data_IF_205314583660
#
_entry.id   IF_205314583660
#
_cell.length_a   1.000
_cell.length_b   1.000
_cell.length_c   1.000
_cell.angle_alpha   90.00
_cell.angle_beta   90.00
_cell.angle_gamma   90.00
#
_symmetry.space_group_name_H-M   'P 1'
#
loop_
_entity.id
_entity.type
_entity.pdbx_description
1 polymer ?
#
# COMPACT_ATOMS: atom_id res chain seq x y z
N UNK A 1 36.07 -18.62 -12.58
CA UNK A 1 35.38 -17.39 -11.45
C UNK A 1 34.58 -16.87 -11.81
N UNK A 2 33.83 -17.10 -10.70
CA UNK A 2 32.06 -17.07 -10.77
C UNK A 2 31.97 -15.45 -10.69
N UNK A 3 31.15 -15.13 -11.77
CA UNK A 3 30.58 -13.61 -11.30
C UNK A 3 29.50 -13.63 -10.57
N UNK A 4 29.83 -13.37 -9.28
CA UNK A 4 28.56 -13.44 -8.26
C UNK A 4 27.47 -12.05 -8.62
N UNK A 5 26.56 -12.36 -8.97
CA UNK A 5 25.63 -11.29 -9.22
C UNK A 5 25.06 -10.67 -8.09
N UNK A 6 25.41 -9.20 -8.27
CA UNK A 6 24.75 -8.00 -7.20
C UNK A 6 23.52 -7.98 -7.20
N UNK A 7 22.85 -8.79 -6.52
CA UNK A 7 20.80 -8.93 -6.39
C UNK A 7 21.27 -7.37 -5.96
N UNK A 8 19.96 -7.11 -6.92
CA UNK A 8 19.49 -5.25 -6.72
C UNK A 8 18.96 -4.91 -5.88
N UNK A 9 19.66 -4.07 -4.71
CA UNK A 9 18.87 -3.60 -3.84
C UNK A 9 18.06 -2.61 -3.93
N UNK A 10 16.98 -2.70 -4.88
CA UNK A 10 15.92 -1.52 -4.59
C UNK A 10 14.67 -2.00 -4.21
N UNK A 11 14.29 -1.79 -2.70
CA UNK A 11 13.77 -1.81 -1.82
C UNK A 11 14.07 -1.23 -0.75
N UNK A 12 13.98 -0.05 -0.08
CA UNK A 12 14.64 0.58 1.09
C UNK A 12 13.69 0.66 2.49
N UNK A 13 14.37 -1.17 2.63
CA UNK A 13 14.26 -1.39 4.03
C UNK A 13 15.72 -1.47 4.90
N UNK A 14 15.26 -1.09 6.29
CA UNK A 14 16.75 -0.83 7.04
C UNK A 14 17.35 -1.91 7.15
N UNK A 15 18.50 -2.29 7.89
CA UNK A 15 19.18 -3.65 7.98
C UNK A 15 18.71 -4.25 9.30
N UNK A 16 18.36 -5.44 8.84
CA UNK A 16 17.84 -5.97 9.78
C UNK A 16 18.56 -6.28 11.46
N UNK A 17 19.75 -6.04 11.02
CA UNK A 17 20.97 -6.61 12.31
C UNK A 17 20.78 -7.68 12.80
N UNK A 18 20.80 -7.68 13.99
CA UNK A 18 20.73 -9.16 14.95
C UNK A 18 19.58 -9.67 14.43
N UNK A 19 19.48 -11.27 13.94
CA UNK A 19 18.28 -11.39 13.75
C UNK A 19 17.95 -12.71 14.96
N UNK A 20 16.26 -13.35 14.81
CA UNK A 20 15.51 -13.78 16.12
C UNK A 20 16.60 -15.26 16.49
N UNK A 21 16.64 -15.82 15.60
CA UNK A 21 17.84 -16.87 15.51
C UNK A 21 19.37 -16.85 16.27
N UNK A 22 19.64 -15.73 16.88
CA UNK A 22 20.93 -15.40 17.14
C UNK A 22 20.81 -15.31 18.68
N UNK A 23 21.55 -16.15 20.15
CA UNK A 23 21.38 -16.20 21.24
C UNK A 23 21.14 -14.79 21.85
N UNK A 24 22.03 -13.58 21.03
CA UNK A 24 21.77 -11.99 21.82
C UNK A 24 20.59 -11.43 21.63
N UNK A 25 19.67 -12.14 20.88
CA UNK A 25 18.34 -10.88 19.95
C UNK A 25 17.68 -10.18 21.48
N UNK A 26 17.17 -11.38 23.01
CA UNK A 26 16.81 -10.96 23.67
C UNK A 26 17.73 -9.05 23.98
N UNK A 27 18.47 -8.59 24.07
CA UNK A 27 19.13 -7.84 24.28
C UNK A 27 18.75 -6.67 22.96
N UNK A 28 18.89 -6.82 21.96
CA UNK A 28 17.73 -5.96 20.92
C UNK A 28 16.66 -6.04 21.52
N UNK A 29 15.94 -6.88 21.71
CA UNK A 29 14.56 -6.88 22.29
C UNK A 29 14.36 -5.74 23.55
N UNK A 30 15.55 -5.95 24.19
CA UNK A 30 15.05 -5.38 25.44
C UNK A 30 15.58 -3.75 25.22
N UNK A 31 16.76 -3.32 24.76
CA UNK A 31 17.03 -2.04 23.86
C UNK A 31 16.19 -1.56 23.38
N UNK A 32 15.13 -1.97 22.20
CA UNK A 32 14.14 -1.73 21.61
C UNK A 32 12.62 -1.32 22.21
N UNK A 33 12.59 -1.71 23.64
CA UNK A 33 11.19 -1.88 24.69
C UNK A 33 11.64 -0.20 25.29
N UNK A 34 13.21 -0.26 26.10
CA UNK A 34 13.70 0.77 27.06
C UNK A 34 13.68 2.01 25.30
N UNK A 35 14.26 2.22 24.58
CA UNK A 35 13.95 2.69 23.36
C UNK A 35 12.43 3.32 23.23
N UNK A 36 11.42 2.72 23.04
CA UNK A 36 10.09 2.87 22.24
C UNK A 36 9.48 3.43 23.83
N UNK A 37 10.03 3.25 25.39
CA UNK A 37 9.22 3.42 26.49
C UNK A 37 10.04 5.15 26.55
N UNK A 38 10.98 5.58 26.34
CA UNK A 38 11.59 6.65 26.13
C UNK A 38 10.99 7.56 24.96
N UNK A 39 10.53 7.08 24.69
CA UNK A 39 9.92 7.83 22.95
C UNK A 39 8.60 8.36 23.71
N UNK A 40 8.89 9.86 24.01
CA UNK A 40 7.83 10.19 24.29
C UNK A 40 7.04 11.56 23.03
N UNK A 41 5.78 11.35 23.56
CA UNK A 41 4.62 11.88 22.67
C UNK A 41 4.06 10.71 21.65
N UNK A 42 3.14 11.03 21.29
CA UNK A 42 2.22 9.90 20.12
C UNK A 42 2.47 9.88 18.75
N UNK A 43 3.20 11.17 18.26
CA UNK A 43 3.87 10.78 17.11
C UNK A 43 4.88 10.45 17.17
N UNK A 44 5.88 10.74 17.62
CA UNK A 44 7.26 9.89 17.85
C UNK A 44 7.05 8.83 18.27
N UNK A 45 6.26 8.47 18.75
CA UNK A 45 5.64 6.74 19.53
C UNK A 45 5.51 6.40 18.62
N UNK A 46 4.42 6.67 17.12
CA UNK A 46 4.03 6.04 16.57
C UNK A 46 4.87 5.90 15.22
N UNK A 47 5.94 6.80 15.22
CA UNK A 47 6.83 6.56 13.80
C UNK A 47 8.11 5.46 14.62
N UNK A 48 8.69 5.28 16.02
CA UNK A 48 8.97 4.48 16.28
C UNK A 48 9.01 2.94 16.45
N UNK A 49 7.23 2.99 16.10
CA UNK A 49 6.82 1.82 16.13
C UNK A 49 7.03 1.12 14.88
N UNK A 50 6.73 2.41 13.80
CA UNK A 50 6.84 1.96 11.72
C UNK A 50 8.26 1.57 12.09
N UNK A 51 9.04 2.50 12.39
CA UNK A 51 10.41 1.66 12.38
C UNK A 51 10.83 0.35 13.09
N UNK A 52 10.33 -0.02 14.27
CA UNK A 52 10.42 -1.25 14.81
C UNK A 52 9.56 -2.15 13.15
N UNK A 53 8.40 -2.42 13.21
CA UNK A 53 7.59 -2.84 11.89
C UNK A 53 9.10 -3.25 10.85
N UNK A 54 9.23 -2.09 10.18
CA UNK A 54 10.05 -2.42 9.21
C UNK A 54 11.58 -3.25 9.74
N UNK A 55 12.09 -2.95 10.78
CA UNK A 55 13.34 -4.01 11.03
C UNK A 55 12.43 -5.17 11.17
N UNK A 56 11.35 -5.44 11.44
CA UNK A 56 10.41 -7.14 11.93
C UNK A 56 10.11 -7.25 10.23
N UNK A 57 10.52 -6.52 9.62
CA UNK A 57 9.59 -6.76 7.94
C UNK A 57 11.62 -7.69 7.16
N UNK A 58 12.09 -6.61 7.38
CA UNK A 58 14.03 -6.74 7.29
C UNK A 58 14.00 -8.08 8.17
N UNK A 59 14.04 -8.45 8.75
CA UNK A 59 14.27 -9.72 9.60
C UNK A 59 13.62 -10.71 8.89
N UNK A 60 11.86 -10.46 8.74
CA UNK A 60 11.38 -11.68 8.05
C UNK A 60 11.97 -11.83 6.56
N UNK A 61 12.60 -11.19 6.10
CA UNK A 61 12.80 -11.22 4.22
C UNK A 61 14.36 -11.82 4.60
N UNK A 62 15.36 -11.79 5.68
CA UNK A 62 16.86 -12.08 5.45
C UNK A 62 16.32 -13.43 6.12
N UNK A 63 15.32 -14.10 7.24
CA UNK A 63 15.01 -15.15 7.43
C UNK A 63 14.75 -16.73 6.45
N UNK A 64 13.80 -15.66 5.37
CA UNK A 64 13.12 -16.44 4.30
C UNK A 64 14.50 -16.73 3.48
N UNK A 65 15.35 -15.96 3.10
CA UNK A 65 16.69 -16.08 2.67
C UNK A 65 17.30 -17.21 2.90
N UNK A 66 17.34 -16.91 4.52
CA UNK A 66 18.41 -18.76 5.16
C UNK A 66 16.91 -19.93 5.19
N UNK A 67 16.34 -19.65 4.47
CA UNK A 67 15.72 -21.20 4.60
C UNK A 67 15.30 -21.51 6.16
N UNK A 68 14.23 -20.44 6.77
CA UNK A 68 13.94 -20.64 8.08
C UNK A 68 12.70 -20.15 8.67
N UNK A 69 11.66 -20.37 7.69
CA UNK A 69 10.29 -20.09 7.73
C UNK A 69 9.45 -19.73 8.63
N UNK A 70 10.11 -20.73 9.48
CA UNK A 70 9.20 -20.99 10.92
C UNK A 70 9.37 -19.43 11.65
N UNK A 71 10.98 -19.33 11.36
CA UNK A 71 11.41 -17.94 12.31
C UNK A 71 10.88 -16.71 11.90
N UNK A 72 10.74 -16.75 10.31
CA UNK A 72 10.33 -15.77 9.15
C UNK A 72 9.05 -15.17 9.83
N UNK A 73 7.93 -16.33 9.89
CA UNK A 73 6.45 -16.02 10.66
C UNK A 73 6.76 -15.36 11.64
N UNK A 74 7.01 -15.95 12.69
CA UNK A 74 7.09 -14.89 13.92
C UNK A 74 7.72 -14.00 14.03
N UNK A 75 8.35 -13.59 12.99
CA UNK A 75 8.95 -11.75 12.69
C UNK A 75 7.78 -11.22 11.40
N UNK A 76 6.61 -12.16 10.99
CA UNK A 76 6.10 -11.32 10.50
C UNK A 76 4.93 -11.17 11.61
N UNK A 77 4.24 -11.75 12.36
CA UNK A 77 3.71 -11.39 13.65
C UNK A 77 4.26 -10.52 14.58
N UNK A 78 5.68 -10.45 14.63
CA UNK A 78 5.95 -8.99 15.51
C UNK A 78 5.71 -7.80 14.46
N UNK A 79 6.29 -8.09 13.43
CA UNK A 79 6.31 -6.83 12.41
C UNK A 79 4.77 -6.12 12.72
N UNK A 80 3.44 -7.39 12.38
CA UNK A 80 2.07 -7.09 12.61
C UNK A 80 1.56 -6.38 13.73
N UNK A 81 1.93 -6.65 14.98
CA UNK A 81 2.17 -6.89 16.22
C UNK A 81 2.33 -4.38 15.82
N UNK A 82 3.88 -4.52 15.91
CA UNK A 82 4.47 -3.51 15.86
C UNK A 82 4.17 -2.45 15.11
N UNK A 83 3.19 -2.32 13.77
CA UNK A 83 2.14 -1.64 12.81
C UNK A 83 0.95 -1.20 13.32
N UNK A 84 0.00 -2.66 13.86
CA UNK A 84 -0.91 -2.27 14.60
C UNK A 84 -0.64 -1.18 15.84
N UNK A 85 0.35 -0.70 16.45
CA UNK A 85 1.03 -0.13 17.27
C UNK A 85 0.96 1.50 16.86
N UNK A 86 1.37 1.35 15.79
CA UNK A 86 2.02 2.56 15.07
C UNK A 86 0.38 3.27 14.58
N UNK A 87 -0.05 2.43 14.09
CA UNK A 87 -1.99 3.06 13.97
C UNK A 87 -2.10 3.50 14.75
N UNK A 88 -2.30 2.96 16.05
CA UNK A 88 -2.97 2.81 17.46
C UNK A 88 -2.44 4.33 17.85
N UNK A 89 -0.92 4.75 17.86
CA UNK A 89 -0.31 5.80 18.14
C UNK A 89 -0.81 7.00 17.38
N UNK A 90 -0.98 6.64 15.95
CA UNK A 90 -1.24 8.13 15.20
C UNK A 90 -2.90 8.30 15.68
N UNK A 91 -3.57 7.27 15.46
CA UNK A 91 -5.19 7.61 15.52
C UNK A 91 -5.21 8.66 17.58
N UNK A 92 -4.66 8.08 18.21
CA UNK A 92 -4.50 8.48 19.52
C UNK A 92 -4.01 9.66 19.22
N UNK A 93 -2.82 10.28 18.82
CA UNK A 93 -2.49 11.51 18.36
C UNK A 93 -3.78 12.98 17.79
N UNK A 94 -4.38 12.03 16.78
CA UNK A 94 -5.18 12.36 15.99
C UNK A 94 -6.87 12.93 16.79
N UNK A 95 -7.31 11.81 17.51
CA UNK A 95 -8.09 12.31 18.84
C UNK A 95 -7.46 13.07 19.74
N UNK A 96 -6.22 13.69 19.83
CA UNK A 96 -5.39 14.66 20.87
C UNK A 96 -5.92 15.97 20.17
N UNK A 97 -6.43 15.98 18.94
CA UNK A 97 -5.83 17.32 17.88
C UNK A 97 -4.48 17.72 17.50
N UNK A 98 -3.63 17.02 17.10
CA UNK A 98 -2.51 17.19 16.75
C UNK A 98 -2.14 16.87 15.22
N UNK A 99 -1.83 17.49 14.64
CA UNK A 99 -1.39 17.70 13.68
C UNK A 99 -0.75 15.97 13.11
N UNK A 100 -1.52 14.99 12.59
CA UNK A 100 -0.65 13.88 12.42
C UNK A 100 -0.65 13.45 10.51
N UNK A 101 -0.54 14.56 10.10
CA UNK A 101 -1.04 14.27 8.41
C UNK A 101 0.98 13.56 8.04
N UNK A 102 1.76 14.25 8.45
CA UNK A 102 3.17 13.79 8.38
C UNK A 102 3.43 11.97 8.73
N UNK A 103 3.04 11.92 9.98
CA UNK A 103 3.27 10.18 10.01
C UNK A 103 1.85 9.42 9.49
N UNK A 104 1.30 9.98 9.09
CA UNK A 104 0.24 8.69 8.08
C UNK A 104 0.53 8.99 7.15
N UNK A 105 1.32 9.50 6.35
CA UNK A 105 1.98 9.94 4.93
C UNK A 105 2.78 8.64 5.07
N UNK A 106 3.47 8.91 6.14
CA UNK A 106 4.96 8.49 6.45
C UNK A 106 4.13 6.65 6.16
N UNK A 107 3.44 6.31 6.98
CA UNK A 107 2.95 5.06 7.43
C UNK A 107 2.39 4.20 6.03
N UNK A 108 1.40 5.21 5.45
CA UNK A 108 0.63 4.88 4.09
C UNK A 108 1.60 4.37 3.57
N UNK A 109 2.80 5.53 2.76
CA UNK A 109 4.03 5.01 1.89
C UNK A 109 4.91 3.48 2.16
N UNK A 110 5.53 3.53 3.40
CA UNK A 110 5.86 2.64 4.31
C UNK A 110 5.16 1.19 3.76
N UNK A 111 3.94 1.39 3.95
CA UNK A 111 3.08 -0.06 3.98
C UNK A 111 2.92 -0.43 2.64
N UNK A 112 2.87 0.55 1.52
CA UNK A 112 2.48 0.54 0.30
C UNK A 112 4.31 -0.69 -0.27
N UNK A 113 5.50 0.04 0.72
CA UNK A 113 6.50 -0.31 -0.17
C UNK A 113 7.42 -1.65 0.71
N UNK A 114 6.05 -2.15 1.68
CA UNK A 114 6.20 -3.13 3.01
C UNK A 114 5.74 -4.24 1.82
N UNK A 115 4.57 -4.28 0.66
CA UNK A 115 3.95 -5.11 0.12
C UNK A 115 4.93 -5.64 -1.09
N UNK A 116 5.93 -5.05 -1.69
CA UNK A 116 7.00 -5.67 -2.59
C UNK A 116 7.69 -6.49 -2.24
N UNK A 117 8.16 -6.11 -0.34
CA UNK A 117 8.91 -7.11 0.45
C UNK A 117 8.34 -7.84 0.20
N UNK A 118 6.93 -8.07 1.07
CA UNK A 118 6.59 -9.51 1.88
C UNK A 118 6.20 -10.29 0.15
N UNK A 119 5.96 -9.66 -0.89
CA UNK A 119 5.67 -10.41 -2.13
C UNK A 119 6.82 -11.73 -2.45
N UNK A 120 8.54 -11.09 -2.42
CA UNK A 120 9.54 -11.39 -2.07
C UNK A 120 9.73 -12.27 -1.03
N UNK A 121 9.14 -12.19 0.05
CA UNK A 121 9.04 -13.38 1.20
C UNK A 121 8.04 -14.41 0.89
N UNK A 122 6.78 -14.23 0.30
CA UNK A 122 6.12 -15.04 -0.07
C UNK A 122 6.57 -16.10 -1.25
N UNK A 123 7.57 -15.26 -2.04
CA UNK A 123 8.06 -16.53 -3.42
C UNK A 123 9.22 -17.56 -3.01
N UNK A 124 9.48 -16.69 -1.30
CA UNK A 124 10.83 -17.81 -0.97
C UNK A 124 10.61 -18.24 0.06
N UNK A 125 9.29 -18.85 0.52
CA UNK A 125 9.06 -19.43 1.66
C UNK A 125 8.12 -20.70 0.69
N UNK A 126 8.25 -21.90 1.67
CA UNK A 126 7.14 -22.62 1.24
C UNK A 126 5.45 -22.55 1.60
N UNK A 127 4.84 -23.68 0.53
CA UNK A 127 3.72 -23.40 0.71
C UNK A 127 3.03 -23.07 2.43
N UNK A 128 3.74 -23.80 2.92
CA UNK A 128 3.18 -24.75 4.41
C UNK A 128 3.38 -22.95 5.28
N UNK A 129 4.03 -22.09 5.02
CA UNK A 129 4.65 -20.35 5.58
C UNK A 129 3.68 -19.20 4.73
N UNK A 130 3.26 -19.61 3.85
CA UNK A 130 2.33 -19.03 2.90
C UNK A 130 1.04 -17.98 3.78
N UNK A 131 0.44 -18.99 4.60
CA UNK A 131 -0.61 -18.02 4.89
C UNK A 131 -0.29 -16.78 6.20
N UNK A 132 0.57 -16.97 7.00
CA UNK A 132 1.16 -15.74 7.85
C UNK A 132 1.40 -14.75 7.07
N UNK A 133 2.29 -14.86 5.79
CA UNK A 133 2.81 -13.64 4.70
C UNK A 133 1.65 -13.29 4.26
N UNK A 134 0.26 -13.69 3.56
CA UNK A 134 -0.90 -13.62 2.98
C UNK A 134 -1.04 -12.43 4.43
N UNK A 135 -1.54 -12.90 5.60
CA UNK A 135 -2.07 -12.18 6.79
C UNK A 135 -1.39 -10.69 7.07
N UNK A 136 0.29 -10.84 6.86
CA UNK A 136 0.47 -9.17 7.09
C UNK A 136 0.84 -8.72 5.89
N UNK A 137 0.60 -9.20 4.77
CA UNK A 137 -0.01 -8.48 3.48
C UNK A 137 -1.24 -7.99 3.90
N UNK A 138 -1.71 -8.55 4.32
CA UNK A 138 -3.40 -7.71 4.09
C UNK A 138 -3.62 -6.81 5.42
N UNK A 139 -2.77 -7.09 6.31
CA UNK A 139 -2.26 -6.14 7.09
C UNK A 139 -1.44 -4.98 6.79
N UNK A 140 -0.99 -4.86 6.25
CA UNK A 140 0.25 -3.88 5.44
C UNK A 140 -0.86 -2.99 4.77
N UNK A 141 -1.68 -3.59 3.47
CA UNK A 141 -2.83 -2.99 2.86
C UNK A 141 -3.68 -2.18 3.90
N UNK A 142 -4.18 -2.78 5.02
CA UNK A 142 -5.42 -2.38 5.50
C UNK A 142 -4.69 -1.42 6.19
N UNK A 143 -3.90 -1.06 6.66
CA UNK A 143 -2.33 0.29 7.26
C UNK A 143 -2.46 0.99 6.11
N UNK A 144 -2.40 0.63 5.13
CA UNK A 144 -1.89 1.84 4.10
C UNK A 144 -3.70 2.36 4.02
N UNK A 145 -4.43 1.65 3.47
CA UNK A 145 -5.57 2.30 3.71
C UNK A 145 -6.40 3.30 4.55
N UNK A 146 -6.07 2.64 5.78
CA UNK A 146 -6.64 4.04 7.06
C UNK A 146 -5.47 4.85 6.95
N UNK A 147 -4.68 4.35 6.57
CA UNK A 147 -3.91 5.87 6.66
C UNK A 147 -3.68 6.56 6.22
N UNK A 148 -3.86 6.16 4.86
CA UNK A 148 -4.31 7.67 3.62
C UNK A 148 -6.07 7.79 3.55
N UNK A 149 -6.66 7.24 4.18
CA UNK A 149 -8.29 7.82 4.43
C UNK A 149 -8.25 8.85 5.70
N UNK A 150 -6.97 8.64 6.34
CA UNK A 150 -6.93 9.66 7.97
C UNK A 150 -6.03 10.65 7.38
N UNK A 151 -5.69 10.96 6.40
CA UNK A 151 -4.70 12.16 5.80
C UNK A 151 -5.59 13.36 5.56
N UNK A 152 -5.16 14.53 5.64
CA UNK A 152 -5.88 15.74 5.14
C UNK A 152 -6.16 15.75 3.69
N UNK A 153 -6.84 16.22 2.85
CA UNK A 153 -7.02 16.30 1.53
C UNK A 153 -5.93 16.99 1.25
N UNK A 154 -5.72 18.13 1.52
CA UNK A 154 -4.47 18.67 0.82
C UNK A 154 -2.96 17.86 0.90
N UNK A 155 -3.05 17.33 2.20
CA UNK A 155 -1.77 16.61 2.11
C UNK A 155 -2.03 14.60 1.66
N UNK A 156 -3.18 14.61 1.18
CA UNK A 156 -3.60 13.47 0.31
C UNK A 156 -3.24 14.04 -1.39
N UNK A 157 -3.52 14.84 -1.58
CA UNK A 157 -3.31 15.62 -3.25
C UNK A 157 -1.62 15.33 -3.09
N UNK A 158 -1.04 15.99 -2.60
CA UNK A 158 0.80 16.10 -2.46
C UNK A 158 0.85 14.66 -2.82
N UNK A 159 0.63 13.47 -2.03
CA UNK A 159 1.36 12.15 -2.09
C UNK A 159 0.78 11.51 -3.15
N UNK A 160 -0.17 11.61 -4.14
CA UNK A 160 -1.05 11.28 -4.44
C UNK A 160 -0.24 10.31 -5.85
N UNK A 161 0.30 11.02 -6.29
CA UNK A 161 0.98 10.40 -7.82
C UNK A 161 2.16 9.56 -7.39
N UNK A 162 2.77 10.02 -6.02
CA UNK A 162 3.60 8.85 -5.46
C UNK A 162 2.89 7.81 -5.08
N UNK A 163 1.66 7.47 -4.66
CA UNK A 163 0.78 6.36 -3.63
C UNK A 163 0.44 5.54 -5.41
N UNK A 164 0.38 6.27 -6.53
CA UNK A 164 -0.32 5.62 -7.62
C UNK A 164 0.47 4.48 -7.95
N UNK A 165 2.00 5.61 -8.34
CA UNK A 165 3.32 4.86 -8.50
C UNK A 165 3.50 3.67 -8.06
N UNK A 166 3.82 4.42 -6.76
CA UNK A 166 4.19 2.26 -6.13
C UNK A 166 2.82 1.47 -5.97
N UNK A 167 1.77 2.01 -6.14
CA UNK A 167 0.75 0.67 -6.31
C UNK A 167 0.78 0.29 -7.52
N UNK A 168 1.31 0.76 -8.52
CA UNK A 168 1.15 0.29 -10.07
C UNK A 168 2.86 -0.91 -9.90
N UNK A 169 3.69 -0.44 -9.19
CA UNK A 169 5.09 -1.05 -9.03
C UNK A 169 4.41 -2.21 -7.93
N UNK A 170 3.78 -2.58 -7.21
CA UNK A 170 3.45 -3.93 -6.12
C UNK A 170 2.99 -4.10 -7.36
N UNK A 171 1.91 -4.06 -8.01
CA UNK A 171 0.99 -4.54 -8.83
C UNK A 171 1.94 -5.40 -9.74
N UNK A 172 2.63 -5.13 -10.93
CA UNK A 172 3.07 -5.33 -11.91
C UNK A 172 4.03 -6.57 -11.21
N UNK A 173 4.72 -6.35 -9.75
CA UNK A 173 5.19 -7.31 -9.11
C UNK A 173 4.89 -8.29 -8.93
N UNK A 174 3.83 -8.23 -8.60
CA UNK A 174 2.20 -9.26 -8.04
C UNK A 174 2.63 -10.12 -9.23
N UNK A 175 1.32 -9.60 -10.29
CA UNK A 175 1.26 -10.04 -11.75
C UNK A 175 2.65 -10.91 -11.76
N UNK A 176 4.00 -10.56 -12.50
CA UNK A 176 5.07 -11.34 -12.69
C UNK A 176 5.47 -12.43 -12.15
N UNK A 177 5.08 -12.33 -11.13
CA UNK A 177 5.10 -13.79 -9.95
C UNK A 177 3.89 -14.43 -10.41
N UNK A 178 2.78 -14.33 -10.72
CA UNK A 178 1.31 -15.44 -11.39
C UNK A 178 2.17 -15.86 -12.30
N UNK A 179 2.25 -15.18 -13.37
CA UNK A 179 2.71 -15.55 -14.68
C UNK A 179 3.67 -16.67 -14.29
N UNK A 180 4.88 -16.59 -13.78
CA UNK A 180 5.49 -17.48 -13.30
C UNK A 180 5.25 -19.15 -12.41
N UNK A 181 3.53 -19.01 -12.09
CA UNK A 181 2.50 -20.12 -11.77
C UNK A 181 2.84 -19.70 -9.92
N UNK A 182 2.96 -18.41 -9.52
CA UNK A 182 3.13 -18.63 -7.90
C UNK A 182 1.59 -17.54 -7.79
N UNK A 183 0.92 -18.36 -6.82
CA UNK A 183 -0.15 -18.08 -6.52
C UNK A 183 -0.43 -17.12 -5.40
N UNK A 184 -0.04 -15.80 -5.90
CA UNK A 184 0.16 -14.70 -5.06
C UNK A 184 -1.01 -14.14 -4.76
N UNK A 185 -1.87 -13.64 -3.48
CA UNK A 185 -3.25 -13.52 -3.41
C UNK A 185 -3.18 -11.59 -3.96
N UNK A 186 -4.16 -11.66 -4.45
CA UNK A 186 -5.34 -10.42 -4.56
C UNK A 186 -5.85 -9.83 -3.35
N UNK A 187 -4.56 -9.07 -2.70
CA UNK A 187 -4.63 -8.02 -1.71
C UNK A 187 -4.49 -6.73 -1.90
N UNK A 188 -4.21 -6.25 -3.31
CA UNK A 188 -4.43 -5.22 -3.33
C UNK A 188 -5.69 -4.88 -3.62
N UNK A 189 -6.76 -4.37 -3.27
CA UNK A 189 -8.10 -3.78 -3.80
C UNK A 189 -7.91 -3.81 -5.33
N UNK A 190 -8.47 -4.22 -6.15
CA UNK A 190 -8.62 -3.52 -7.60
C UNK A 190 -8.93 -2.19 -7.27
N UNK A 191 -8.17 -1.33 -8.31
CA UNK A 191 -7.74 0.41 -7.85
C UNK A 191 -8.77 0.90 -7.10
N UNK A 192 -8.85 0.61 -5.29
CA UNK A 192 -9.77 1.61 -4.86
C UNK A 192 -9.22 2.94 -4.98
N UNK A 193 -9.61 4.00 -5.75
CA UNK A 193 -9.57 5.14 -6.27
C UNK A 193 -7.93 5.51 -6.36
N UNK A 194 -7.47 5.05 -7.21
CA UNK A 194 -7.08 6.44 -8.57
C UNK A 194 -8.23 7.38 -8.60
N UNK A 195 -8.28 8.62 -8.39
CA UNK A 195 -9.60 9.52 -9.01
C UNK A 195 -9.73 8.69 -10.40
N UNK A 196 -11.19 8.20 -10.46
CA UNK A 196 -11.48 7.65 -11.88
C UNK A 196 -11.08 9.28 -12.74
N UNK A 197 -10.60 8.96 -13.52
CA UNK A 197 -9.94 10.40 -14.98
C UNK A 197 -11.25 11.03 -14.55
N UNK A 198 -12.06 11.66 -14.23
CA UNK A 198 -13.14 12.71 -14.56
C UNK A 198 -12.13 13.96 -15.47
N UNK A 199 -12.92 13.96 -17.07
CA UNK A 199 -12.03 14.80 -17.24
C UNK A 199 -13.10 15.84 -17.35
N UNK A 200 -14.02 15.87 -17.05
CA UNK A 200 -15.28 17.27 -17.33
C UNK A 200 -16.10 17.17 -15.91
N UNK A 201 -16.79 17.58 -15.50
CA UNK A 201 -18.34 17.09 -14.65
C UNK A 201 -19.49 18.69 -15.34
N UNK A 202 -20.46 18.53 -15.26
CA UNK A 202 -21.30 19.20 -15.75
C UNK A 202 -22.62 18.89 -14.65
N UNK A 203 -23.74 19.86 -14.13
CA UNK A 203 -24.88 19.67 -14.41
C UNK A 203 -25.82 18.33 -14.86
N UNK A 204 -25.98 17.02 -14.00
CA UNK A 204 -26.84 15.78 -14.66
C UNK A 204 -25.86 15.19 -15.67
N UNK A 205 -24.62 15.60 -15.77
CA UNK A 205 -23.49 14.91 -16.44
C UNK A 205 -21.64 14.74 -16.06
N UNK A 206 -21.32 13.66 -16.43
CA UNK A 206 -19.97 13.11 -16.02
C UNK A 206 -19.40 13.00 -17.68
N UNK A 207 -17.97 13.42 -17.64
CA UNK A 207 -16.83 13.01 -19.07
C UNK A 207 -16.04 12.68 -18.12
N UNK A 208 -16.12 11.16 -18.08
CA UNK A 208 -14.35 10.20 -17.81
C UNK A 208 -13.38 10.38 -18.92
N UNK A 209 -13.54 9.95 -20.02
CA UNK A 209 -12.13 9.81 -20.94
C UNK A 209 -12.36 9.92 -22.12
N UNK A 210 -11.86 10.43 -23.31
CA UNK A 210 -11.65 10.21 -24.63
C UNK A 210 -10.61 8.97 -25.00
N UNK A 211 -10.02 8.78 -24.53
CA UNK A 211 -9.66 7.37 -24.90
C UNK A 211 -10.05 6.17 -24.21
N UNK A 212 -11.12 5.79 -25.81
CA UNK A 212 -11.78 4.63 -25.73
C UNK A 212 -11.16 3.58 -25.73
N UNK A 213 -9.40 3.30 -25.69
CA UNK A 213 -8.97 2.24 -25.64
C UNK A 213 -9.01 1.54 -23.84
N UNK A 214 -9.35 2.47 -23.13
CA UNK A 214 -9.29 2.28 -21.44
C UNK A 214 -10.16 1.06 -21.34
N UNK A 215 -10.20 0.36 -20.38
CA UNK A 215 -11.44 -0.86 -19.78
C UNK A 215 -12.86 -0.03 -19.32
N UNK A 216 -13.61 -0.02 -19.81
CA UNK A 216 -14.92 0.85 -19.44
C UNK A 216 -15.18 0.46 -17.61
N UNK A 217 -14.83 -0.60 -17.34
CA UNK A 217 -15.63 -1.52 -16.18
C UNK A 217 -15.78 -0.64 -15.05
N UNK A 218 -14.26 0.44 -14.87
CA UNK A 218 -14.43 1.27 -13.63
C UNK A 218 -15.53 2.28 -13.99
N UNK A 219 -15.53 3.08 -15.34
CA UNK A 219 -16.50 4.29 -15.37
C UNK A 219 -18.14 3.37 -15.04
N UNK A 220 -17.95 2.48 -15.79
CA UNK A 220 -19.32 2.11 -15.74
C UNK A 220 -19.80 1.39 -13.76
N UNK A 221 -19.39 0.98 -13.07
CA UNK A 221 -19.69 1.08 -11.69
C UNK A 221 -19.69 1.77 -11.16
N UNK A 222 -19.12 3.33 -11.44
CA UNK A 222 -19.39 4.56 -10.84
C UNK A 222 -20.27 5.35 -11.18
N UNK A 223 -20.89 5.34 -12.38
CA UNK A 223 -22.01 5.57 -12.91
C UNK A 223 -23.14 5.33 -12.60
N UNK A 224 -23.43 3.80 -12.41
CA UNK A 224 -23.98 3.01 -11.73
C UNK A 224 -24.50 2.98 -10.21
N UNK A 225 -23.38 3.41 -9.10
CA UNK A 225 -23.52 4.28 -8.05
C UNK A 225 -23.71 5.55 -7.67
N UNK A 226 -23.38 6.06 -8.71
CA UNK A 226 -24.68 7.60 -8.95
C UNK A 226 -25.63 7.64 -9.62
N UNK A 227 -26.34 6.21 -9.94
CA UNK A 227 -27.32 6.00 -10.10
C UNK A 227 -27.88 6.96 -11.21
N UNK A 228 -26.65 7.10 -12.20
CA UNK A 228 -26.49 7.77 -13.65
C UNK A 228 -27.03 6.17 -15.30
N UNK A 229 -27.22 6.67 -16.37
CA UNK A 229 -26.62 5.64 -17.53
C UNK A 229 -25.44 6.20 -17.91
N UNK A 230 -24.90 5.02 -18.16
CA UNK A 230 -23.27 4.88 -18.75
C UNK A 230 -23.04 5.01 -20.21
N UNK A 231 -22.66 5.74 -20.97
CA UNK A 231 -22.60 5.76 -22.37
C UNK A 231 -20.97 5.68 -22.78
N UNK A 232 -21.02 4.62 -23.62
CA UNK A 232 -19.15 4.29 -24.41
C UNK A 232 -18.72 5.46 -25.12
N UNK A 233 -19.75 6.20 -25.84
CA UNK A 233 -19.73 7.15 -26.85
C UNK A 233 -20.25 8.36 -26.96
N UNK A 234 -20.56 8.52 -25.69
CA UNK A 234 -20.89 10.11 -25.66
C UNK A 234 -20.32 11.19 -25.76
N UNK A 235 -20.68 12.66 -25.39
CA UNK A 235 -20.14 14.05 -25.79
C UNK A 235 -19.78 14.29 -24.79
N UNK A 236 -18.57 15.64 -25.11
CA UNK A 236 -17.28 15.80 -23.63
C UNK A 236 -18.49 17.25 -23.31
N UNK A 237 -19.41 17.78 -24.12
CA UNK A 237 -19.72 19.09 -23.99
C UNK A 237 -20.85 18.74 -22.92
N UNK A 238 -21.26 19.88 -22.27
CA UNK A 238 -22.87 20.25 -21.18
C UNK A 238 -23.62 20.21 -21.97
N UNK A 239 -24.83 19.55 -21.30
CA UNK A 239 -26.12 19.25 -22.18
C UNK A 239 -26.46 20.35 -22.75
N UNK A 240 -26.27 21.92 -22.62
CA UNK A 240 -26.89 23.10 -22.99
C UNK A 240 -26.00 23.64 -24.25
N UNK A 241 -24.75 22.92 -24.36
CA UNK A 241 -24.05 23.50 -25.60
C UNK A 241 -24.71 23.44 -26.83
N UNK A 242 -24.78 24.52 -27.72
CA UNK A 242 -25.14 24.79 -28.68
C UNK A 242 -24.27 23.94 -30.22
N UNK A 243 -22.74 24.03 -29.77
CA UNK A 243 -22.11 23.51 -30.43
C UNK A 243 -20.88 22.54 -29.51
N UNK A 244 -20.44 21.75 -30.67
CA UNK A 244 -19.64 20.19 -29.70
C UNK A 244 -18.82 19.52 -30.21
N UNK A 245 -17.53 19.39 -30.13
CA UNK A 245 -16.98 18.71 -30.51
C UNK A 245 -16.81 17.14 -30.88
N UNK A 246 -17.02 16.54 -32.11
CA UNK A 246 -17.74 14.94 -31.97
C UNK A 246 -16.36 13.74 -31.94
N UNK A 247 -16.11 13.84 -30.50
CA UNK A 247 -15.27 12.87 -30.24
C UNK A 247 -15.80 11.69 -29.34
N UNK A 248 -15.68 10.49 -28.78
CA UNK A 248 -16.62 9.83 -28.46
C UNK A 248 -15.44 9.70 -27.11
N UNK A 249 -16.59 9.64 -26.00
CA UNK A 249 -16.07 9.95 -24.14
C UNK A 249 -16.66 8.78 -23.91
N UNK A 250 -16.18 8.31 -22.80
CA UNK A 250 -17.18 7.63 -21.93
C UNK A 250 -17.77 8.75 -20.71
N UNK A 251 -19.14 8.79 -20.70
CA UNK A 251 -19.77 9.18 -19.79
C UNK A 251 -20.61 8.70 -18.99
N UNK A 252 -21.57 9.39 -18.29
CA UNK A 252 -22.34 9.33 -17.22
C UNK A 252 -23.68 10.46 -17.36
N UNK A 253 -24.61 10.42 -17.26
CA UNK A 253 -25.31 10.90 -17.62
C UNK A 253 -26.98 10.64 -16.53
N UNK A 254 -27.46 11.58 -15.88
CA UNK A 254 -28.45 11.76 -15.14
C UNK A 254 -29.53 12.95 -15.04
#
# INVERSE_FOLDING_TARGET
>A
MFAGAVQAQVNELPRPGMLPDHPLYFLKSWAEAIGTFLTFGDIPKAERYLALAERRLAEANALADKGKPEIAERALERYRERLNRALGKAEEAKQKGLDTDEVLAKVSEATLKHQTVLIEVYEKVPEQARPAIERAMEQSMRGHEEALQAISGEKREQIREEVQTRKQEVFQKAEQLRERGIPVPEILPMPIELPLPIMDQFPGKVVYTTDISVDPTLFQNDCDQRGGVFDSCGTICPPEAEVCATVCAYTCEF
#
